data_IF_151180675652
#
_entry.id   IF_151180675652
#
_cell.length_a   1.000
_cell.length_b   1.000
_cell.length_c   1.000
_cell.angle_alpha   90.00
_cell.angle_beta   90.00
_cell.angle_gamma   90.00
#
_symmetry.space_group_name_H-M   'P 1'
#
loop_
_entity.id
_entity.type
_entity.pdbx_description
1 polymer ?
#
# COMPACT_ATOMS: atom_id res chain seq x y z
N UNK A 1 7.01 -10.45 2.48
CA UNK A 1 7.34 -9.21 3.91
C UNK A 1 6.39 -8.44 3.31
N UNK A 2 6.39 -7.71 3.90
CA UNK A 2 5.24 -6.04 3.54
C UNK A 2 6.31 -4.84 3.45
N UNK A 3 6.31 -4.14 2.04
CA UNK A 3 7.41 -3.43 2.01
C UNK A 3 6.64 -1.80 1.48
N UNK A 4 5.47 -1.71 1.59
CA UNK A 4 4.17 -0.60 1.28
C UNK A 4 4.24 0.77 1.75
N UNK A 5 5.32 0.63 3.50
CA UNK A 5 5.73 1.67 4.07
C UNK A 5 6.89 2.27 3.92
N UNK A 6 7.95 1.26 3.16
CA UNK A 6 9.06 1.79 3.00
C UNK A 6 9.11 2.38 1.79
N UNK A 7 8.29 1.93 0.89
CA UNK A 7 8.07 2.31 -0.84
C UNK A 7 7.74 3.63 -0.54
N UNK A 8 6.60 3.73 0.27
CA UNK A 8 5.50 5.32 0.15
C UNK A 8 6.20 6.00 0.69
N UNK A 9 7.12 5.74 2.11
CA UNK A 9 7.80 7.02 2.53
C UNK A 9 9.15 7.72 1.56
N UNK A 10 10.10 6.15 0.41
CA UNK A 10 10.57 6.97 -0.24
C UNK A 10 9.95 7.51 -1.45
N UNK A 11 8.61 7.42 -1.27
CA UNK A 11 8.08 8.15 -2.69
C UNK A 11 7.17 9.71 -2.17
N UNK A 12 8.50 9.93 -0.65
CA UNK A 12 7.84 10.80 -0.15
C UNK A 12 6.03 10.95 -0.23
N UNK A 13 5.33 10.31 0.03
CA UNK A 13 3.97 10.07 0.29
C UNK A 13 3.22 9.69 1.63
N UNK A 14 2.47 10.43 2.32
CA UNK A 14 1.75 10.44 3.06
C UNK A 14 0.78 8.94 3.51
N UNK A 15 0.66 8.15 4.28
CA UNK A 15 -0.85 6.97 4.30
C UNK A 15 -1.88 7.56 3.71
N UNK A 16 -2.58 8.94 3.84
CA UNK A 16 -3.74 9.43 3.08
C UNK A 16 -3.89 9.78 1.85
N UNK A 17 -2.17 9.70 1.43
CA UNK A 17 -2.20 9.90 -0.19
C UNK A 17 -2.41 8.64 -0.96
N UNK A 18 -1.53 7.56 -0.79
CA UNK A 18 -1.77 6.38 -1.03
C UNK A 18 -3.18 5.98 -0.96
N UNK A 19 -3.71 5.57 0.29
CA UNK A 19 -5.12 5.35 0.30
C UNK A 19 -6.19 6.04 -0.62
N UNK A 20 -5.71 7.19 -1.14
CA UNK A 20 -6.76 7.94 -1.99
C UNK A 20 -6.50 7.34 -3.09
N UNK A 21 -4.94 7.56 -3.49
CA UNK A 21 -5.10 7.42 -5.00
C UNK A 21 -5.39 5.55 -5.01
N UNK A 22 -4.72 4.92 -4.35
CA UNK A 22 -5.06 3.34 -4.40
C UNK A 22 -6.57 3.21 -4.03
N UNK A 23 -7.27 4.22 -4.01
CA UNK A 23 -8.97 4.11 -3.63
C UNK A 23 -9.01 2.53 -2.23
N UNK A 24 -8.66 3.22 -1.19
CA UNK A 24 -9.05 2.12 0.22
C UNK A 24 -8.74 3.15 0.87
N UNK A 25 -9.54 2.75 1.70
CA UNK A 25 -9.55 3.65 3.45
C UNK A 25 -7.97 3.88 4.02
N UNK A 26 -7.60 4.90 4.82
CA UNK A 26 -6.63 5.13 5.60
C UNK A 26 -6.37 4.15 6.59
N UNK A 27 -7.66 3.66 7.54
CA UNK A 27 -7.28 2.73 8.17
C UNK A 27 -6.72 1.59 8.07
N UNK A 28 -7.34 0.72 6.50
CA UNK A 28 -6.86 -0.51 6.12
C UNK A 28 -5.10 -0.42 5.21
N UNK A 29 -5.45 0.44 4.63
CA UNK A 29 -3.83 0.76 4.79
C UNK A 29 -2.71 0.82 5.78
N UNK A 30 -2.98 1.26 7.04
CA UNK A 30 -2.41 1.55 7.85
C UNK A 30 -2.47 -0.51 8.40
N UNK A 31 -3.39 -0.87 8.50
CA UNK A 31 -3.61 -2.31 8.76
C UNK A 31 -2.64 -2.80 7.93
N UNK A 32 -3.10 -2.46 6.52
CA UNK A 32 -1.97 -3.54 5.67
C UNK A 32 -0.43 -3.32 6.03
N UNK A 33 0.09 -2.31 6.50
CA UNK A 33 1.28 -1.89 6.76
C UNK A 33 2.07 -2.42 7.60
N UNK A 34 1.28 -2.72 8.96
CA UNK A 34 1.57 -3.04 10.01
C UNK A 34 1.51 -4.50 9.86
N UNK A 35 1.21 -5.14 9.04
CA UNK A 35 1.12 -6.45 9.13
C UNK A 35 -0.27 -7.32 9.70
N UNK A 36 -1.24 -6.04 10.20
CA UNK A 36 -2.47 -6.65 10.51
C UNK A 36 -3.45 -7.28 9.73
N UNK A 37 -3.48 -7.10 8.94
CA UNK A 37 -4.51 -7.56 7.55
C UNK A 37 -3.64 -7.86 6.14
N UNK A 38 -3.45 -8.83 5.72
CA UNK A 38 -4.04 -9.13 4.17
C UNK A 38 -4.63 -8.23 3.27
N UNK A 39 -4.07 -7.18 2.28
CA UNK A 39 -5.21 -6.95 1.32
C UNK A 39 -6.08 -7.77 0.25
N UNK A 40 -6.89 -7.76 -0.18
CA UNK A 40 -7.49 -8.27 -1.19
C UNK A 40 -6.54 -8.15 -2.60
N UNK A 41 -6.49 -9.26 -3.40
CA UNK A 41 -5.61 -8.80 -4.17
C UNK A 41 -6.18 -7.28 -5.49
N UNK A 42 -7.49 -6.90 -5.14
CA UNK A 42 -7.98 -6.36 -5.91
C UNK A 42 -6.81 -4.77 -5.17
N UNK A 43 -7.31 -4.65 -4.01
CA UNK A 43 -6.51 -3.35 -2.93
C UNK A 43 -5.06 -3.93 -3.48
N UNK A 44 -4.22 -5.00 -3.59
CA UNK A 44 -2.53 -5.04 -3.57
C UNK A 44 -2.33 -4.84 -5.01
N UNK A 45 -2.71 -5.05 -6.36
CA UNK A 45 -2.34 -4.19 -7.19
C UNK A 45 -3.35 -3.20 -7.35
N UNK A 46 -3.77 -2.40 -6.87
CA UNK A 46 -4.01 -0.54 -6.90
C UNK A 46 -2.73 -0.07 -6.21
N UNK A 47 -2.66 -0.67 -4.98
CA UNK A 47 -1.59 0.01 -3.98
C UNK A 47 -0.02 -0.13 -5.03
N UNK A 48 0.26 -1.44 -5.65
CA UNK A 48 1.94 -1.79 -6.23
C UNK A 48 1.66 -0.45 -7.44
N UNK A 49 0.38 -0.36 -8.24
CA UNK A 49 0.09 0.61 -9.55
C UNK A 49 0.62 1.89 -8.88
N UNK A 50 0.28 2.60 -7.97
CA UNK A 50 0.09 3.68 -7.26
C UNK A 50 2.19 3.91 -6.87
N UNK A 51 2.31 2.85 -6.27
CA UNK A 51 3.53 3.05 -5.99
C UNK A 51 4.96 2.60 -6.40
N UNK A 52 4.19 2.52 -8.48
CA UNK A 52 4.68 1.51 -9.33
C UNK A 52 6.26 0.46 -9.22
N UNK A 53 5.20 -0.09 -8.64
CA UNK A 53 6.08 -1.71 -8.47
C UNK A 53 5.57 -2.63 -8.53
N UNK A 54 6.05 -4.04 -8.83
CA UNK A 54 5.23 -5.37 -8.61
C UNK A 54 4.12 -5.46 -7.42
N UNK A 55 3.41 -6.48 -7.37
CA UNK A 55 2.71 -6.92 -6.34
C UNK A 55 3.67 -7.42 -6.08
N UNK A 56 4.48 -8.45 -6.01
CA UNK A 56 5.41 -9.57 -5.22
C UNK A 56 6.50 -9.08 -5.07
N UNK A 57 6.59 -7.46 -5.64
CA UNK A 57 7.75 -6.92 -5.00
C UNK A 57 7.57 -6.06 -3.45
N UNK A 58 6.18 -5.59 -3.10
CA UNK A 58 5.42 -5.26 -1.94
C UNK A 58 5.18 -6.47 -1.02
N UNK A 59 4.62 -7.41 -1.78
CA UNK A 59 3.74 -8.29 0.05
C UNK A 59 4.68 -9.61 -0.22
#
# INVERSE_FOLDING_TARGET
>A
MNHVAKIRKQLNMSQDSLSKKAKVSRPYLSNIENLKVQPSVGAAIRIAKVLNKRVEDLF
#
